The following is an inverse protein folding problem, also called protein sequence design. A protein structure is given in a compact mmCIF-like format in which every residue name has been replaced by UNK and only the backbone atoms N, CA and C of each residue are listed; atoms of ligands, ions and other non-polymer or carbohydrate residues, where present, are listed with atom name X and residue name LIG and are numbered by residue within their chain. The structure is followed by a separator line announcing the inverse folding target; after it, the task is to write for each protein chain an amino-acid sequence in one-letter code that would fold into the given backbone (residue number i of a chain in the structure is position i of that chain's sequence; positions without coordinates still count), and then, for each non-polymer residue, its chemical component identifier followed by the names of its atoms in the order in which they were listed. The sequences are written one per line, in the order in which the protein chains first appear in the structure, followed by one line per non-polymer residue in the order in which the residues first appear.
data_IF_874948727589
#
_entry.id   IF_874948727589
#
_cell.length_a   1.000
_cell.length_b   1.000
_cell.length_c   1.000
_cell.angle_alpha   90.00
_cell.angle_beta   90.00
_cell.angle_gamma   90.00
#
_symmetry.space_group_name_H-M   'P 1'
#
loop_
_entity.id
_entity.type
_entity.pdbx_description
1 polymer ?
#
# COMPACT_ATOMS: atom_id res chain seq x y z
N UNK A 1 -36.85 -18.65 -34.34
CA UNK A 1 -36.63 -19.98 -33.55
C UNK A 1 -35.85 -19.69 -33.00
N UNK A 2 -35.23 -19.62 -31.11
CA UNK A 2 -33.99 -19.04 -30.65
C UNK A 2 -33.37 -20.74 -30.42
N UNK A 3 -32.22 -20.27 -30.95
CA UNK A 3 -31.28 -21.43 -30.89
C UNK A 3 -30.72 -21.11 -29.29
N UNK A 4 -31.47 -22.24 -28.70
CA UNK A 4 -30.66 -22.30 -27.22
C UNK A 4 -29.32 -22.90 -26.97
N UNK A 5 -28.45 -22.40 -26.17
CA UNK A 5 -26.78 -22.58 -25.67
C UNK A 5 -26.98 -24.25 -25.32
N UNK A 6 -25.66 -24.81 -26.10
CA UNK A 6 -26.36 -26.43 -25.67
C UNK A 6 -25.64 -26.35 -23.71
N UNK A 7 -25.88 -27.59 -23.07
CA UNK A 7 -25.10 -27.88 -22.04
C UNK A 7 -23.68 -28.66 -22.04
N UNK A 8 -23.54 -28.99 -22.92
CA UNK A 8 -21.45 -29.21 -23.32
C UNK A 8 -21.37 -27.81 -23.58
N UNK A 9 -21.50 -26.79 -24.36
CA UNK A 9 -20.67 -25.79 -24.40
C UNK A 9 -20.62 -24.83 -23.02
N UNK A 10 -21.76 -25.09 -22.19
CA UNK A 10 -21.69 -24.20 -21.07
C UNK A 10 -20.46 -24.98 -20.16
N UNK A 11 -20.68 -26.25 -19.97
CA UNK A 11 -19.39 -27.04 -19.56
C UNK A 11 -18.28 -26.71 -19.74
N UNK A 12 -17.71 -26.64 -21.22
CA UNK A 12 -16.45 -26.95 -21.77
C UNK A 12 -16.39 -24.53 -21.40
N UNK A 13 -16.62 -24.34 -21.67
CA UNK A 13 -16.91 -22.85 -21.00
C UNK A 13 -16.39 -22.69 -19.80
N UNK A 14 -17.08 -23.05 -18.43
CA UNK A 14 -16.90 -23.06 -17.15
C UNK A 14 -15.59 -23.78 -16.85
N UNK A 15 -15.24 -24.98 -17.60
CA UNK A 15 -13.69 -25.23 -17.97
C UNK A 15 -12.07 -24.24 -18.01
N UNK A 16 -12.86 -23.71 -19.14
CA UNK A 16 -11.53 -22.90 -19.77
C UNK A 16 -11.44 -21.70 -18.33
N UNK A 17 -12.94 -21.30 -17.87
CA UNK A 17 -12.91 -19.90 -16.93
C UNK A 17 -11.74 -20.62 -15.86
N UNK A 18 -12.12 -21.85 -15.13
CA UNK A 18 -11.53 -22.36 -14.24
C UNK A 18 -10.20 -22.46 -14.41
N UNK A 19 -9.75 -22.47 -15.09
CA UNK A 19 -8.10 -22.38 -15.60
C UNK A 19 -7.80 -20.83 -15.69
N UNK A 20 -8.54 -19.98 -16.51
CA UNK A 20 -8.20 -18.44 -16.73
C UNK A 20 -8.41 -17.63 -15.13
N UNK A 21 -9.52 -18.18 -14.45
CA UNK A 21 -9.23 -17.51 -12.93
C UNK A 21 -7.89 -18.09 -11.95
N UNK A 22 -7.23 -19.35 -11.62
CA UNK A 22 -6.98 -19.87 -11.45
C UNK A 22 -5.18 -19.15 -11.89
N UNK A 23 -4.97 -18.50 -13.17
CA UNK A 23 -3.52 -18.11 -13.50
C UNK A 23 -3.92 -16.24 -12.84
N UNK A 24 -5.24 -16.14 -13.52
CA UNK A 24 -5.29 -14.65 -13.28
C UNK A 24 -5.31 -14.13 -11.81
N UNK A 25 -6.23 -15.06 -11.07
CA UNK A 25 -6.20 -14.56 -9.19
C UNK A 25 -4.79 -14.25 -8.21
N UNK A 26 -3.78 -14.89 -9.08
CA UNK A 26 -2.37 -14.85 -8.36
C UNK A 26 -1.61 -13.67 -9.15
N UNK A 27 -1.94 -13.45 -10.03
CA UNK A 27 -1.30 -12.37 -11.01
C UNK A 27 -1.84 -10.89 -10.50
N UNK A 28 -3.11 -10.73 -11.26
CA UNK A 28 -3.79 -9.45 -9.85
C UNK A 28 -3.60 -9.14 -8.82
N UNK A 29 -3.76 -10.05 -7.75
CA UNK A 29 -3.27 -9.72 -6.30
C UNK A 29 -1.70 -9.09 -6.46
N UNK A 30 -0.90 -9.64 -7.14
CA UNK A 30 0.54 -9.39 -6.93
C UNK A 30 0.92 -7.65 -7.85
N UNK A 31 -0.31 -7.43 -8.60
CA UNK A 31 0.09 -6.21 -9.18
C UNK A 31 -0.57 -5.14 -7.86
N UNK A 32 -1.90 -5.72 -7.51
CA UNK A 32 -2.25 -4.81 -6.54
C UNK A 32 -0.90 -4.12 -5.38
N UNK A 33 -0.81 -5.60 -4.79
CA UNK A 33 0.69 -5.29 -3.74
C UNK A 33 1.86 -4.37 -4.20
N UNK A 34 2.27 -4.39 -5.66
CA UNK A 34 2.89 -3.45 -6.02
C UNK A 34 2.80 -2.14 -6.33
N UNK A 35 1.32 -2.22 -6.16
CA UNK A 35 1.06 -0.51 -6.56
C UNK A 35 0.72 0.03 -4.88
N UNK A 36 0.40 -0.69 -3.83
CA UNK A 36 0.30 -0.44 -2.44
C UNK A 36 1.92 -0.52 -2.24
N UNK A 37 2.96 -0.45 -2.79
CA UNK A 37 3.98 -0.71 -2.42
C UNK A 37 4.93 0.36 -2.98
N UNK A 38 4.52 0.57 -3.74
CA UNK A 38 4.53 2.16 -4.78
C UNK A 38 4.39 3.58 -4.45
N UNK A 39 3.39 3.42 -3.40
CA UNK A 39 2.32 4.43 -2.74
C UNK A 39 3.31 4.87 -2.07
N UNK A 40 3.17 3.62 -1.06
CA UNK A 40 4.09 3.53 0.29
C UNK A 40 5.20 4.33 -0.03
N UNK A 41 6.36 3.48 -1.18
CA UNK A 41 7.88 4.41 -1.51
C UNK A 41 7.50 6.06 -1.45
N UNK A 42 6.75 6.42 -2.42
CA UNK A 42 6.63 7.51 -2.71
C UNK A 42 6.04 8.60 -1.30
N UNK A 43 5.06 8.22 -0.45
CA UNK A 43 5.02 8.77 0.67
C UNK A 43 5.89 9.08 1.78
N UNK A 44 7.27 7.65 1.60
CA UNK A 44 8.11 7.77 2.60
C UNK A 44 9.08 8.36 1.62
N UNK A 45 9.32 8.69 0.49
CA UNK A 45 10.29 9.65 -0.10
C UNK A 45 10.35 10.66 0.17
N UNK A 46 8.92 11.26 0.26
CA UNK A 46 8.97 13.03 0.86
C UNK A 46 9.30 13.04 2.01
N UNK A 47 9.10 12.41 2.88
CA UNK A 47 9.13 11.87 4.45
C UNK A 47 10.89 12.24 4.66
N UNK A 48 11.36 11.64 3.91
CA UNK A 48 12.70 11.25 4.02
C UNK A 48 13.70 12.41 3.35
N UNK A 49 13.39 12.92 2.57
CA UNK A 49 14.04 14.27 2.25
C UNK A 49 13.65 15.16 3.29
N UNK A 50 12.25 15.24 3.53
CA UNK A 50 12.32 16.43 4.86
C UNK A 50 13.21 16.14 6.07
N UNK A 51 13.52 14.78 6.58
CA UNK A 51 14.07 14.49 7.42
C UNK A 51 15.66 14.83 6.70
N UNK A 52 16.23 14.64 6.17
CA UNK A 52 17.31 15.27 5.20
C UNK A 52 17.90 16.66 5.38
N UNK A 53 16.94 17.43 4.62
CA UNK A 53 16.68 19.13 4.46
C UNK A 53 17.00 19.37 5.92
N UNK A 54 15.93 19.08 7.23
CA UNK A 54 15.82 19.41 8.36
C UNK A 54 17.21 19.04 9.11
N UNK A 55 17.97 17.85 8.51
CA UNK A 55 19.53 17.48 9.20
C UNK A 55 20.68 18.78 8.46
N UNK A 56 20.29 18.84 7.02
CA UNK A 56 21.71 19.79 6.69
C UNK A 56 21.02 21.22 7.17
N UNK A 57 20.25 21.51 7.54
CA UNK A 57 19.56 23.22 8.18
C UNK A 57 20.33 23.17 9.54
N UNK A 58 20.12 22.12 10.35
CA UNK A 58 19.86 22.13 11.53
C UNK A 58 21.00 21.42 12.50
N UNK A 59 21.52 20.02 11.85
CA UNK A 59 22.81 19.54 12.22
C UNK A 59 22.34 18.57 12.74
N UNK A 60 21.01 18.11 12.97
CA UNK A 60 20.10 17.44 13.61
C UNK A 60 19.37 16.26 13.17
N UNK A 61 18.48 15.17 13.01
CA UNK A 61 18.01 14.63 12.38
C UNK A 61 16.36 15.27 13.25
N UNK A 62 15.12 15.15 12.75
CA UNK A 62 14.13 15.34 13.05
C UNK A 62 13.39 14.48 13.99
N UNK A 63 12.53 14.27 15.10
CA UNK A 63 12.16 13.52 15.85
C UNK A 63 10.83 13.15 15.12
N UNK A 64 10.37 14.02 15.08
CA UNK A 64 8.55 14.11 14.57
C UNK A 64 8.10 14.51 12.93
N UNK A 65 7.46 14.56 12.88
CA UNK A 65 6.87 15.11 11.29
C UNK A 65 7.16 16.28 11.79
N UNK A 66 6.57 17.45 13.05
CA UNK A 66 6.44 18.39 12.79
C UNK A 66 8.10 19.04 12.92
N UNK A 67 8.65 18.87 13.47
CA UNK A 67 10.22 19.35 13.39
C UNK A 67 10.63 19.06 11.99
N UNK A 68 10.53 18.18 11.34
CA UNK A 68 10.82 17.82 9.95
C UNK A 68 9.75 18.93 9.04
N UNK A 69 8.88 19.93 9.47
CA UNK A 69 8.45 20.48 8.66
C UNK A 69 7.30 19.84 7.65
N UNK A 70 6.93 18.64 7.92
CA UNK A 70 5.73 18.06 7.60
C UNK A 70 4.32 17.85 7.69
N UNK A 71 3.36 17.71 7.57
CA UNK A 71 1.73 17.73 7.88
C UNK A 71 1.96 16.64 9.23
N UNK A 72 1.03 16.69 10.01
CA UNK A 72 0.90 15.85 10.92
C UNK A 72 0.84 14.34 10.24
N UNK A 73 1.44 13.37 11.50
CA UNK A 73 1.03 12.00 10.70
C UNK A 73 0.14 11.57 10.46
N UNK A 74 -1.46 12.08 10.87
CA UNK A 74 -2.69 11.51 10.83
C UNK A 74 -3.21 12.25 9.12
N UNK A 75 -2.71 12.87 8.50
CA UNK A 75 -2.71 14.32 7.65
C UNK A 75 -2.14 12.99 6.56
N UNK A 76 -0.80 12.96 6.61
CA UNK A 76 -0.09 11.93 5.19
C UNK A 76 -0.61 10.60 5.23
N UNK A 77 -1.37 10.46 4.34
CA UNK A 77 -2.49 9.48 3.74
C UNK A 77 -2.39 9.00 2.66
N UNK A 78 -2.91 8.02 2.12
CA UNK A 78 -2.94 7.31 0.65
C UNK A 78 -3.97 6.40 1.04
N UNK A 79 -4.49 5.71 -0.57
CA UNK A 79 -5.14 4.73 -0.77
C UNK A 79 -4.82 3.44 0.02
N UNK A 80 -3.71 3.17 -0.28
CA UNK A 80 -3.23 2.12 0.74
C UNK A 80 -1.82 2.30 1.97
N UNK A 81 -2.14 3.54 2.32
CA UNK A 81 -1.07 4.13 3.36
C UNK A 81 -2.23 5.18 4.58
N UNK A 82 -2.29 4.11 5.53
CA UNK A 82 -2.68 4.86 7.09
C UNK A 82 -1.80 6.55 7.52
N UNK A 83 -0.80 6.01 7.65
CA UNK A 83 -0.05 7.54 7.75
C UNK A 83 1.28 7.11 8.05
N UNK A 84 2.45 8.17 7.77
CA UNK A 84 3.69 8.37 7.71
C UNK A 84 4.58 9.40 9.27
N UNK A 85 5.02 8.48 9.79
CA UNK A 85 5.51 8.73 11.21
C UNK A 85 6.77 9.21 11.07
N UNK A 86 7.63 9.84 11.01
CA UNK A 86 8.70 10.31 12.01
C UNK A 86 8.96 10.02 13.32
N UNK A 87 10.16 9.42 14.12
CA UNK A 87 10.06 9.04 15.13
C UNK A 87 11.52 8.31 15.51
N UNK A 88 12.07 8.90 16.49
CA UNK A 88 13.56 8.26 17.54
C UNK A 88 13.01 6.85 17.67
N UNK A 89 13.86 6.10 17.03
CA UNK A 89 13.98 4.47 17.20
C UNK A 89 14.46 3.79 19.20
N UNK A 90 13.59 3.61 19.81
CA UNK A 90 14.48 3.29 21.21
C UNK A 90 15.15 2.47 21.07
N UNK A 91 16.62 2.31 21.08
CA UNK A 91 17.22 1.35 20.73
C UNK A 91 19.01 1.78 20.09
N UNK A 92 18.80 2.59 18.98
CA UNK A 92 19.68 3.52 18.62
C UNK A 92 19.66 4.49 18.77
N UNK A 93 19.15 5.61 19.08
CA UNK A 93 18.91 7.10 19.36
C UNK A 93 18.51 7.75 17.66
N UNK A 94 18.59 6.82 16.85
CA UNK A 94 18.56 7.40 15.53
C UNK A 94 17.12 7.57 15.28
N UNK A 95 16.65 8.67 14.48
CA UNK A 95 15.36 8.75 13.96
C UNK A 95 14.81 7.89 12.59
N UNK A 96 13.63 7.56 12.44
CA UNK A 96 13.54 6.44 11.01
C UNK A 96 12.11 6.78 10.99
N UNK A 97 11.41 6.46 9.88
CA UNK A 97 10.48 6.77 9.28
C UNK A 97 9.27 5.42 9.81
N UNK A 98 8.21 5.97 10.41
CA UNK A 98 7.37 4.32 10.22
C UNK A 98 6.22 4.45 9.52
N UNK A 99 5.97 3.90 8.72
CA UNK A 99 5.19 3.75 7.33
C UNK A 99 4.09 2.59 8.06
N UNK A 100 2.74 3.35 8.03
CA UNK A 100 1.36 2.00 8.17
C UNK A 100 0.80 2.05 7.32
N UNK A 101 0.11 0.49 6.43
CA UNK A 101 0.03 0.38 5.47
C UNK A 101 -1.89 0.18 6.32
N UNK A 102 -2.83 0.74 5.30
CA UNK A 102 -4.16 0.21 5.33
C UNK A 102 -4.15 -1.13 5.50
N UNK A 103 -4.97 -1.62 6.29
CA UNK A 103 -5.44 -3.74 7.04
C UNK A 103 -6.22 -3.79 4.83
N UNK A 104 -5.41 -4.93 4.68
CA UNK A 104 -6.20 -5.27 3.38
C UNK A 104 -7.59 -5.59 3.72
N UNK A 105 -8.42 -5.12 2.42
CA UNK A 105 -9.85 -5.51 2.89
C UNK A 105 -9.98 -7.07 2.61
N UNK A 106 -10.83 -7.27 3.79
CA UNK A 106 -11.03 -8.40 4.00
C UNK A 106 -11.85 -9.26 2.40
N UNK A 107 -11.57 -10.32 2.28
CA UNK A 107 -12.33 -10.86 1.02
C UNK A 107 -13.79 -10.94 0.87
N UNK A 108 -14.30 -10.94 2.08
CA UNK A 108 -15.81 -11.42 2.38
C UNK A 108 -16.61 -9.77 2.78
N UNK A 109 -16.16 -8.82 2.63
CA UNK A 109 -16.84 -7.96 2.89
C UNK A 109 -17.22 -7.25 4.60
N UNK A 110 -16.49 -7.71 5.62
CA UNK A 110 -16.52 -7.09 7.03
C UNK A 110 -15.06 -6.23 6.23
N UNK A 111 -16.28 -4.90 6.31
CA UNK A 111 -14.82 -3.30 6.56
C UNK A 111 -14.16 -3.53 7.91
N UNK A 112 -12.82 -2.78 7.23
CA UNK A 112 -12.12 -2.77 8.13
C UNK A 112 -12.30 -2.04 9.65
#
# INVERSE_FOLDING_TARGET
MQQGLTLIELMIGVAILGVLAYIALPIYTSYVERARISEALSLVESAKKAMVEHHGINGVFPASNSEAGIPHHNDIKGTYVRRVKIRTFGGWSEPGILLRLEPKPDTWGHGA
#
